data_IF_236011745872
#
_entry.id   IF_236011745872
#
_cell.length_a   1.000
_cell.length_b   1.000
_cell.length_c   1.000
_cell.angle_alpha   90.00
_cell.angle_beta   90.00
_cell.angle_gamma   90.00
#
_symmetry.space_group_name_H-M   'P 1'
#
loop_
_entity.id
_entity.type
_entity.pdbx_description
1 polymer ?
#
# COMPACT_ATOMS: atom_id res chain seq x y z
N UNK A 1 4.94 16.88 -7.71
CA UNK A 1 3.74 16.66 -6.54
C UNK A 1 3.48 15.29 -7.40
N UNK A 2 3.19 14.32 -6.68
CA UNK A 2 2.42 12.97 -6.33
C UNK A 2 1.24 12.97 -5.47
N UNK A 3 0.22 12.16 -6.37
CA UNK A 3 -1.10 11.63 -5.87
C UNK A 3 -0.60 10.23 -4.97
N UNK A 4 -0.73 10.23 -3.76
CA UNK A 4 -0.58 8.82 -3.47
C UNK A 4 -1.78 8.24 -2.30
N UNK A 5 -2.17 6.85 -2.26
CA UNK A 5 -3.03 6.21 -1.68
C UNK A 5 -2.22 5.40 -0.61
N UNK A 6 -2.39 5.32 0.77
CA UNK A 6 -1.74 4.71 1.63
C UNK A 6 -2.34 3.16 1.84
N UNK A 7 -1.23 2.44 1.57
CA UNK A 7 -1.33 0.80 2.29
C UNK A 7 -1.25 0.87 3.62
N UNK A 8 -1.62 -0.24 4.44
CA UNK A 8 -1.50 -1.11 5.54
C UNK A 8 -1.29 -2.72 5.24
N UNK A 9 -0.42 -3.15 5.85
CA UNK A 9 0.03 -4.87 5.98
C UNK A 9 -1.44 -5.53 6.86
N UNK A 10 -2.23 -6.43 6.32
CA UNK A 10 -2.61 -7.26 6.74
C UNK A 10 -1.83 -8.29 7.41
N UNK A 11 -2.32 -9.19 8.73
CA UNK A 11 -1.20 -9.91 9.78
C UNK A 11 -0.64 -11.32 9.24
N UNK A 12 -1.27 -11.54 8.41
CA UNK A 12 -0.22 -12.74 7.86
C UNK A 12 0.68 -12.62 6.77
N UNK A 13 1.73 -12.57 6.78
CA UNK A 13 2.32 -13.05 5.89
C UNK A 13 1.99 -14.57 5.20
N UNK A 14 1.79 -14.21 3.74
CA UNK A 14 1.74 -15.32 2.72
C UNK A 14 2.34 -16.30 2.50
N UNK A 15 2.70 -17.49 3.36
CA UNK A 15 3.56 -18.48 2.92
C UNK A 15 3.91 -19.31 2.01
N UNK A 16 2.56 -18.79 0.81
CA UNK A 16 3.63 -19.27 -0.48
C UNK A 16 4.58 -18.19 -1.13
N UNK A 17 4.41 -17.06 -1.01
CA UNK A 17 4.69 -16.04 -1.50
C UNK A 17 5.71 -15.38 -0.88
N UNK A 18 5.77 -15.83 0.38
CA UNK A 18 6.37 -14.65 1.15
C UNK A 18 6.13 -13.07 1.36
N UNK A 19 5.21 -12.86 0.91
CA UNK A 19 4.71 -11.51 0.55
C UNK A 19 3.76 -11.30 1.98
N UNK A 20 3.70 -9.71 2.20
CA UNK A 20 2.58 -9.12 2.72
C UNK A 20 1.41 -9.14 2.11
N UNK A 21 0.37 -9.54 2.45
CA UNK A 21 -0.51 -8.75 2.07
C UNK A 21 -1.41 -7.36 2.67
N UNK A 22 -1.71 -7.05 1.60
CA UNK A 22 -1.89 -5.14 2.02
C UNK A 22 -3.30 -5.33 1.57
N UNK A 23 -3.76 -4.14 2.44
CA UNK A 23 -5.22 -2.98 2.08
C UNK A 23 -4.89 -1.93 2.12
N UNK A 24 -6.47 -1.25 1.76
CA UNK A 24 -5.70 0.39 1.77
C UNK A 24 -5.97 0.92 3.24
N UNK A 25 -5.42 1.40 3.70
CA UNK A 25 -5.77 2.25 4.65
C UNK A 25 -6.59 3.50 4.94
N UNK A 26 -7.50 3.06 6.08
CA UNK A 26 -8.46 4.07 5.97
C UNK A 26 -8.31 5.18 6.99
N UNK A 27 -8.76 6.03 7.21
CA UNK A 27 -8.71 7.20 8.46
C UNK A 27 -10.03 8.21 8.09
N UNK A 28 -10.64 8.03 9.22
CA UNK A 28 -12.01 8.36 9.87
C UNK A 28 -12.76 7.70 8.52
N UNK A 29 -12.55 6.66 8.48
CA UNK A 29 -13.82 5.91 7.48
C UNK A 29 -13.33 5.91 5.90
N UNK A 30 -12.38 6.59 5.61
CA UNK A 30 -12.20 7.19 4.19
C UNK A 30 -10.67 6.34 3.54
N UNK A 31 -10.68 6.62 2.48
CA UNK A 31 -9.37 5.80 2.00
C UNK A 31 -7.59 6.97 2.33
N UNK A 32 -6.88 6.53 3.23
CA UNK A 32 -6.37 7.18 3.27
C UNK A 32 -5.25 7.87 1.96
N UNK A 33 -5.14 9.07 1.60
CA UNK A 33 -4.72 9.72 0.62
C UNK A 33 -3.93 10.86 0.82
N UNK A 34 -3.29 11.33 0.10
CA UNK A 34 -1.79 12.49 0.31
C UNK A 34 -1.52 12.94 -0.75
N UNK A 35 -0.98 14.32 -1.05
CA UNK A 35 -0.60 14.89 -2.30
C UNK A 35 1.21 15.13 -1.34
N UNK A 36 1.96 14.43 -2.08
CA UNK A 36 3.69 13.97 -1.49
C UNK A 36 4.47 14.96 -2.40
N UNK A 37 5.53 15.55 -2.19
CA UNK A 37 6.75 16.23 -3.21
C UNK A 37 7.21 14.59 -3.93
N UNK A 38 7.68 14.71 -4.87
CA UNK A 38 8.29 14.07 -5.70
C UNK A 38 9.68 13.36 -4.72
N UNK A 39 10.67 14.40 -4.28
CA UNK A 39 11.44 13.50 -3.75
C UNK A 39 11.00 13.19 -2.62
N UNK A 40 10.31 12.53 -1.80
CA UNK A 40 9.65 11.89 -0.41
C UNK A 40 9.19 10.53 -1.23
N UNK A 41 9.53 10.13 -2.67
CA UNK A 41 9.47 9.25 -2.83
C UNK A 41 10.66 8.25 -3.29
N UNK A 42 11.04 7.55 -2.33
CA UNK A 42 12.64 6.50 -2.48
C UNK A 42 12.42 5.52 -3.46
N UNK A 43 11.43 4.80 -3.62
CA UNK A 43 11.51 3.75 -4.74
C UNK A 43 10.11 3.32 -4.65
N UNK A 44 10.06 2.69 -6.54
CA UNK A 44 9.22 2.02 -6.56
C UNK A 44 8.90 0.44 -5.80
N UNK A 45 7.67 0.20 -5.56
CA UNK A 45 7.40 -1.25 -4.95
C UNK A 45 6.81 -2.28 -6.20
N UNK A 46 6.88 -3.40 -6.51
CA UNK A 46 5.65 -3.92 -7.38
C UNK A 46 4.59 -5.04 -6.35
N UNK A 47 3.40 -4.84 -6.89
CA UNK A 47 2.31 -5.20 -6.44
C UNK A 47 1.78 -6.69 -7.10
N UNK A 48 1.79 -8.01 -6.62
CA UNK A 48 1.25 -9.10 -7.01
C UNK A 48 0.00 -8.67 -6.82
N UNK A 49 -0.95 -8.98 -7.98
CA UNK A 49 -2.83 -8.91 -7.26
C UNK A 49 -2.91 -10.11 -7.14
N UNK A 50 -3.72 -10.09 -5.70
CA UNK A 50 -4.57 -11.07 -5.83
C UNK A 50 -5.79 -11.24 -5.70
N UNK A 51 -6.14 -11.88 -7.03
CA UNK A 51 -7.86 -11.94 -7.59
C UNK A 51 -8.12 -13.09 -6.81
N UNK A 52 -9.90 -13.16 -6.09
CA UNK A 52 -10.13 -13.89 -5.63
C UNK A 52 -11.48 -14.75 -6.64
#
# INVERSE_FOLDING_TARGET
>A
LAYIEWFRPLREVDPASQLHSITYAKRHGQIHAEVVPLDDIVQSIHLVPKFG
#
